data_IF_052230488460
#
_entry.id   IF_052230488460
#
_cell.length_a   1.000
_cell.length_b   1.000
_cell.length_c   1.000
_cell.angle_alpha   90.00
_cell.angle_beta   90.00
_cell.angle_gamma   90.00
#
_symmetry.space_group_name_H-M   'P 1'
#
loop_
_entity.id
_entity.type
_entity.pdbx_description
1 polymer ?
#
# COMPACT_ATOMS: atom_id res chain seq x y z
N UNK A 1 -9.37 -2.05 -13.32
CA UNK A 1 -8.99 -2.86 -14.45
C UNK A 1 -7.47 -2.59 -15.12
N UNK A 2 -6.54 -3.45 -15.00
CA UNK A 2 -5.72 -3.79 -15.91
C UNK A 2 -5.52 -3.19 -16.93
N UNK A 3 -5.33 -2.25 -17.94
CA UNK A 3 -5.61 -1.46 -19.70
C UNK A 3 -5.03 -2.96 -20.51
N UNK A 4 -4.80 -3.68 -20.13
CA UNK A 4 -4.01 -4.56 -20.95
C UNK A 4 -4.36 -6.17 -20.86
N UNK A 5 -5.54 -6.10 -19.93
CA UNK A 5 -5.86 -7.64 -19.29
C UNK A 5 -7.34 -7.65 -20.19
N UNK A 6 -7.62 -8.37 -21.00
CA UNK A 6 -9.06 -7.92 -21.65
C UNK A 6 -10.20 -9.08 -21.42
N UNK A 7 -9.71 -9.82 -20.46
CA UNK A 7 -10.84 -10.65 -19.95
C UNK A 7 -10.85 -10.36 -18.37
N UNK A 8 -10.58 -9.52 -17.81
CA UNK A 8 -10.60 -9.09 -16.57
C UNK A 8 -10.17 -10.19 -15.58
N UNK A 9 -9.75 -11.03 -15.80
CA UNK A 9 -8.98 -12.02 -15.17
C UNK A 9 -7.76 -12.01 -15.08
N UNK A 10 -7.56 -10.55 -14.01
CA UNK A 10 -5.43 -11.16 -13.37
C UNK A 10 -5.26 -11.73 -12.68
N UNK A 11 -5.91 -12.88 -12.27
CA UNK A 11 -5.41 -14.07 -11.65
C UNK A 11 -5.06 -15.07 -12.21
N UNK A 12 -5.36 -15.23 -13.58
CA UNK A 12 -5.05 -15.92 -14.54
C UNK A 12 -4.30 -15.07 -15.40
N UNK A 13 -3.90 -13.97 -15.51
CA UNK A 13 -2.67 -13.60 -16.01
C UNK A 13 -1.34 -13.48 -15.00
N UNK A 14 -1.67 -13.20 -13.49
CA UNK A 14 -0.37 -13.79 -12.95
C UNK A 14 -0.21 -15.20 -12.56
N UNK A 15 -1.12 -16.17 -13.20
CA UNK A 15 -1.33 -17.78 -12.88
C UNK A 15 -0.12 -18.33 -14.07
N UNK A 16 -0.49 -17.75 -14.93
CA UNK A 16 0.58 -17.88 -16.37
C UNK A 16 1.78 -17.05 -16.63
N UNK A 17 1.97 -15.90 -15.85
CA UNK A 17 3.15 -15.41 -16.11
C UNK A 17 4.01 -15.40 -14.94
N UNK A 18 3.19 -15.19 -13.73
CA UNK A 18 3.87 -15.35 -12.57
C UNK A 18 3.86 -16.33 -11.45
N UNK A 19 3.32 -17.25 -11.63
CA UNK A 19 3.10 -18.23 -10.84
C UNK A 19 3.60 -18.46 -9.86
N UNK A 20 5.07 -18.11 -9.59
CA UNK A 20 5.56 -17.93 -8.10
C UNK A 20 5.34 -17.36 -7.25
N UNK A 21 4.68 -15.91 -7.57
CA UNK A 21 4.16 -15.15 -6.48
C UNK A 21 2.31 -15.76 -6.11
N UNK A 22 2.18 -16.80 -7.15
CA UNK A 22 0.59 -17.22 -6.78
C UNK A 22 0.71 -18.18 -5.93
N UNK A 23 1.70 -18.40 -5.18
CA UNK A 23 1.83 -19.75 -4.01
C UNK A 23 1.06 -19.48 -2.91
N UNK A 24 0.47 -20.81 -2.25
CA UNK A 24 -0.42 -20.53 -1.35
C UNK A 24 0.63 -20.00 0.10
N UNK A 25 0.49 -19.66 1.06
CA UNK A 25 1.09 -19.78 2.32
C UNK A 25 0.52 -19.26 3.64
N UNK A 26 0.92 -18.74 4.16
CA UNK A 26 0.10 -18.95 5.96
C UNK A 26 -0.09 -17.51 6.36
N UNK A 27 -1.74 -17.43 6.58
CA UNK A 27 -1.83 -16.35 7.51
C UNK A 27 -1.93 -16.13 8.76
N UNK A 28 -0.97 -15.00 9.21
CA UNK A 28 -0.72 -15.16 10.78
C UNK A 28 -0.69 -14.15 11.23
N UNK A 29 -1.31 -13.77 12.30
CA UNK A 29 -0.82 -12.55 13.31
C UNK A 29 0.54 -12.98 13.78
N UNK A 30 0.90 -11.08 14.43
CA UNK A 30 2.47 -10.47 14.85
C UNK A 30 2.35 -11.49 15.89
N UNK A 31 2.05 -12.83 16.25
CA UNK A 31 1.94 -13.53 17.50
C UNK A 31 2.31 -14.63 16.61
N UNK A 32 2.52 -15.03 15.79
CA UNK A 32 2.72 -15.93 14.86
C UNK A 32 1.59 -17.37 15.14
N UNK A 33 0.22 -17.04 15.30
CA UNK A 33 -0.67 -17.35 15.11
C UNK A 33 -1.01 -17.64 13.87
N UNK A 34 -1.73 -18.88 13.58
CA UNK A 34 -2.16 -19.17 12.27
C UNK A 34 -3.42 -19.36 11.93
N UNK A 35 -4.13 -18.27 10.84
CA UNK A 35 -5.85 -18.58 10.93
C UNK A 35 -6.31 -19.26 9.60
N UNK A 36 -5.27 -19.10 8.90
CA UNK A 36 -5.82 -20.57 7.64
C UNK A 36 -4.71 -20.14 6.38
N UNK A 37 -4.76 -20.43 5.45
CA UNK A 37 -3.58 -20.59 4.25
C UNK A 37 -4.08 -19.47 2.92
N UNK A 38 -3.44 -18.64 2.63
CA UNK A 38 -3.76 -17.33 1.52
C UNK A 38 -3.81 -18.57 0.08
N UNK A 39 -4.01 -17.52 -0.97
CA UNK A 39 -4.17 -18.19 -2.57
C UNK A 39 -3.17 -17.61 -3.31
N UNK A 40 -1.86 -17.13 -2.43
CA UNK A 40 -0.77 -15.90 -3.38
C UNK A 40 -1.05 -14.65 -2.44
N UNK A 41 -0.12 -14.07 -2.59
CA UNK A 41 0.05 -12.92 -1.80
C UNK A 41 -0.60 -11.35 -2.60
N UNK A 42 -0.17 -12.08 -4.31
CA UNK A 42 -1.10 -10.91 -5.22
C UNK A 42 -2.46 -10.80 -4.65
N UNK A 43 -3.53 -11.82 -4.16
CA UNK A 43 -4.38 -11.73 -4.14
C UNK A 43 -5.23 -10.74 -3.08
N UNK A 44 -3.76 -10.03 -2.21
CA UNK A 44 -3.84 -9.09 -1.16
C UNK A 44 -3.48 -8.10 -1.20
N UNK A 45 -4.03 -6.93 -0.52
CA UNK A 45 -3.69 -5.77 -0.47
C UNK A 45 -3.95 -4.95 1.23
N UNK A 46 -3.01 -4.48 1.52
CA UNK A 46 -2.97 -3.82 2.70
C UNK A 46 -4.24 -3.27 2.93
N UNK A 47 -5.15 -3.33 4.32
CA UNK A 47 -6.22 -2.82 4.87
C UNK A 47 -7.44 -3.83 4.40
N UNK A 48 -7.27 -4.95 3.95
CA UNK A 48 -8.12 -5.56 3.27
C UNK A 48 -8.30 -6.53 4.56
N UNK A 49 -9.80 -6.67 4.60
CA UNK A 49 -10.44 -7.09 5.99
C UNK A 49 -11.47 -8.15 4.61
N UNK A 50 -12.12 -8.05 3.67
CA UNK A 50 -13.17 -9.39 3.33
C UNK A 50 -12.42 -10.43 2.26
N UNK A 51 -12.77 -11.52 2.21
CA UNK A 51 -12.02 -12.23 1.46
C UNK A 51 -10.89 -13.20 2.08
N UNK A 52 -10.21 -12.77 3.16
CA UNK A 52 -9.31 -13.42 4.20
C UNK A 52 -9.27 -15.36 3.89
N UNK A 53 -10.71 -15.29 4.38
CA UNK A 53 -10.55 -16.97 4.37
C UNK A 53 -10.56 -17.02 6.16
N UNK A 54 -10.06 -16.08 6.87
CA UNK A 54 -10.00 -16.33 7.83
C UNK A 54 -11.34 -17.02 9.04
N UNK A 55 -11.27 -18.27 9.65
CA UNK A 55 -11.80 -18.45 11.20
C UNK A 55 -11.36 -18.40 12.56
N UNK A 56 -12.06 -18.16 13.10
CA UNK A 56 -11.85 -18.92 14.73
C UNK A 56 -10.95 -17.40 14.92
N UNK A 57 -11.41 -16.40 14.73
CA UNK A 57 -10.86 -14.89 14.99
C UNK A 57 -11.94 -14.21 16.33
N UNK A 58 -11.40 -13.85 17.56
CA UNK A 58 -12.59 -13.25 17.85
C UNK A 58 -12.99 -11.85 17.79
N UNK A 59 -12.08 -10.83 16.84
CA UNK A 59 -12.76 -9.39 16.32
C UNK A 59 -12.21 -9.72 14.66
N UNK A 60 -12.59 -8.46 13.83
CA UNK A 60 -12.30 -8.65 12.52
C UNK A 60 -10.86 -8.27 12.38
N UNK A 61 -10.72 -9.06 11.68
CA UNK A 61 -8.69 -8.59 11.32
C UNK A 61 -8.47 -7.95 9.94
N UNK A 62 -7.54 -7.47 10.08
CA UNK A 62 -7.24 -6.59 8.46
C UNK A 62 -5.81 -7.17 8.02
N UNK A 63 -5.97 -6.91 6.82
CA UNK A 63 -4.06 -7.36 5.97
C UNK A 63 -3.12 -6.08 6.72
N UNK A 64 -2.38 -6.76 6.95
CA UNK A 64 -1.31 -5.60 8.10
C UNK A 64 0.24 -5.51 7.16
N UNK A 65 0.30 -6.82 6.98
CA UNK A 65 1.90 -6.89 5.44
C UNK A 65 1.45 -8.43 4.53
N UNK A 66 2.16 -7.65 3.83
CA UNK A 66 2.35 -9.03 2.64
C UNK A 66 4.04 -9.68 2.92
N UNK A 67 4.74 -10.32 3.53
CA UNK A 67 5.64 -10.78 3.49
C UNK A 67 6.10 -12.25 2.53
N UNK A 68 7.06 -11.33 1.52
CA UNK A 68 7.35 -11.90 0.37
C UNK A 68 8.21 -12.70 0.64
N UNK A 69 9.24 -12.40 1.73
CA UNK A 69 10.49 -13.23 1.82
C UNK A 69 9.80 -14.48 2.58
N UNK A 70 8.57 -14.33 3.45
CA UNK A 70 8.46 -15.85 4.30
C UNK A 70 7.19 -16.40 3.80
N UNK A 71 6.81 -15.82 2.52
CA UNK A 71 5.74 -16.33 1.64
C UNK A 71 4.53 -15.96 2.85
N UNK A 72 4.08 -15.10 3.51
CA UNK A 72 2.97 -14.87 4.22
C UNK A 72 2.23 -13.59 4.53
N UNK A 73 0.81 -13.78 4.76
CA UNK A 73 -0.34 -12.74 4.88
C UNK A 73 -0.15 -12.40 6.45
N UNK A 74 0.35 -11.13 7.09
CA UNK A 74 0.48 -11.30 8.37
C UNK A 74 -1.33 -9.73 8.40
N UNK A 75 -1.72 -10.52 9.24
CA UNK A 75 -3.18 -9.82 9.61
C UNK A 75 -3.07 -9.64 11.28
N UNK A 76 -4.20 -8.40 11.57
CA UNK A 76 -4.34 -7.81 12.64
C UNK A 76 -5.76 -7.07 12.42
N UNK A 77 -5.52 -6.60 14.04
CA UNK A 77 -6.77 -5.36 14.52
C UNK A 77 -6.82 -4.53 13.76
N UNK A 78 -7.75 -3.65 13.76
CA UNK A 78 -7.83 -2.65 12.89
C UNK A 78 -6.68 -1.14 13.66
N UNK A 79 -6.48 -1.66 15.06
CA UNK A 79 -6.01 -0.54 15.63
C UNK A 79 -4.52 -0.78 15.36
N UNK A 80 -4.05 -1.96 15.11
CA UNK A 80 -2.51 -2.07 14.41
C UNK A 80 -2.41 -1.80 13.05
N UNK A 81 -3.73 -1.32 12.54
CA UNK A 81 -3.44 -0.53 11.07
C UNK A 81 -3.83 1.31 10.83
N UNK A 82 -2.15 1.61 10.57
CA UNK A 82 -2.15 3.10 11.14
C UNK A 82 -0.31 3.21 10.57
N UNK A 83 -0.15 3.89 9.53
CA UNK A 83 1.03 4.64 9.35
C UNK A 83 0.74 6.67 9.48
N UNK A 84 1.90 6.94 10.28
CA UNK A 84 1.64 8.45 9.85
C UNK A 84 2.72 9.06 8.84
N UNK A 85 3.45 8.09 8.31
CA UNK A 85 4.53 8.59 6.75
C UNK A 85 4.66 7.34 6.02
N UNK A 86 5.13 8.39 5.32
CA UNK A 86 5.77 7.43 4.16
C UNK A 86 6.94 7.34 3.39
N UNK A 87 8.01 6.63 2.65
CA UNK A 87 8.85 7.45 1.82
C UNK A 87 8.47 6.83 0.58
N UNK A 88 8.20 8.32 -0.24
CA UNK A 88 8.16 7.92 -1.77
C UNK A 88 9.27 7.70 -2.68
N UNK A 89 8.87 7.23 -3.58
CA UNK A 89 10.37 7.06 -4.79
C UNK A 89 10.46 7.36 -5.76
N UNK A 90 11.10 7.32 -6.65
CA UNK A 90 11.28 7.42 -7.87
C UNK A 90 10.39 8.66 -8.37
N UNK A 91 10.28 9.97 -7.85
CA UNK A 91 9.02 10.90 -7.85
C UNK A 91 9.53 11.57 -8.82
N UNK A 92 8.50 11.73 -9.54
CA UNK A 92 8.49 13.09 -10.91
C UNK A 92 7.66 14.16 -10.25
N UNK A 93 8.18 15.37 -10.50
CA UNK A 93 7.94 16.39 -10.58
C UNK A 93 7.08 16.89 -11.77
N UNK A 94 6.04 17.36 -11.50
CA UNK A 94 5.22 18.48 -12.73
C UNK A 94 5.85 19.34 -12.89
N UNK A 95 6.22 20.24 -12.24
CA UNK A 95 7.35 21.30 -12.76
C UNK A 95 9.01 21.98 -12.64
N UNK A 96 8.98 20.00 -12.85
CA UNK A 96 10.59 19.91 -12.79
C UNK A 96 11.74 20.46 -11.88
N UNK A 97 10.81 20.50 -10.72
CA UNK A 97 11.54 20.66 -9.44
C UNK A 97 10.91 20.07 -7.98
N UNK A 98 12.10 19.80 -6.74
CA UNK A 98 10.98 19.35 -5.72
C UNK A 98 10.54 20.86 -5.65
N UNK A 99 9.70 20.59 -4.14
CA UNK A 99 9.13 21.77 -3.36
C UNK A 99 9.90 22.03 -2.29
N UNK A 100 10.29 23.33 -1.79
CA UNK A 100 11.27 23.68 -0.24
C UNK A 100 10.49 22.32 0.72
N UNK A 101 11.52 21.76 1.19
CA UNK A 101 11.28 20.81 2.19
C UNK A 101 10.28 21.63 3.59
N UNK A 102 9.45 20.87 3.99
CA UNK A 102 8.50 21.08 4.84
C UNK A 102 7.25 22.02 4.33
N UNK A 103 7.38 21.87 3.05
CA UNK A 103 5.92 22.16 2.46
C UNK A 103 4.88 21.70 2.93
N UNK A 104 3.80 22.17 3.21
CA UNK A 104 2.58 21.63 3.47
C UNK A 104 1.47 21.34 2.20
N UNK A 105 1.18 19.99 2.63
CA UNK A 105 0.43 19.60 0.92
C UNK A 105 -0.69 18.83 1.18
N UNK A 106 -1.49 18.34 0.26
CA UNK A 106 -1.85 17.26 0.18
C UNK A 106 -1.67 15.92 -0.35
N UNK A 107 -1.64 14.62 0.23
CA UNK A 107 -1.16 13.41 -0.51
C UNK A 107 -1.75 12.71 -0.60
N UNK A 108 -2.07 11.87 -1.82
CA UNK A 108 -3.41 10.60 -2.04
C UNK A 108 -2.51 9.42 -2.19
N UNK A 109 -2.52 8.52 -1.39
CA UNK A 109 -2.11 7.82 -1.26
C UNK A 109 -3.05 5.92 -2.38
N UNK A 110 -3.92 6.23 -2.41
CA UNK A 110 -4.86 5.64 -3.85
C UNK A 110 -5.44 6.55 -4.80
N UNK A 111 -6.06 5.60 -5.71
CA UNK A 111 -6.72 6.54 -6.78
C UNK A 111 -7.80 6.99 -6.63
N UNK A 112 -9.09 5.88 -5.40
CA UNK A 112 -10.42 6.41 -4.92
C UNK A 112 -9.91 7.15 -3.52
N UNK A 113 -8.69 7.15 -2.83
CA UNK A 113 -8.56 7.55 -1.64
C UNK A 113 -8.95 9.25 -1.51
N UNK A 114 -9.50 10.18 -0.50
CA UNK A 114 -9.35 11.43 -0.42
C UNK A 114 -8.30 11.71 -0.23
N UNK A 115 -7.75 12.75 -0.67
CA UNK A 115 -6.20 13.56 0.13
C UNK A 115 -5.98 13.90 1.10
N UNK A 116 -5.04 13.40 1.80
CA UNK A 116 -4.84 13.78 3.69
C UNK A 116 -3.82 14.51 3.05
N UNK A 117 -3.76 15.68 4.37
CA UNK A 117 -2.90 16.83 4.86
C UNK A 117 -1.58 16.15 5.14
N UNK A 118 -0.20 16.53 4.71
CA UNK A 118 0.93 16.08 4.76
C UNK A 118 1.84 17.21 4.68
N UNK A 119 3.28 16.99 5.44
CA UNK A 119 4.45 17.80 4.98
C UNK A 119 5.05 17.23 3.85
N UNK A 120 5.59 17.31 3.62
CA UNK A 120 6.40 16.96 1.79
C UNK A 120 8.05 17.30 2.83
N UNK A 121 8.90 16.75 2.85
CA UNK A 121 10.66 16.75 3.03
C UNK A 121 11.00 15.72 2.28
N UNK A 122 11.48 16.34 1.17
CA UNK A 122 12.83 16.37 -0.17
C UNK A 122 13.53 15.69 0.69
N UNK A 123 14.29 14.35 0.04
CA UNK A 123 15.24 13.98 0.60
C UNK A 123 16.74 14.39 -0.26
N UNK A 124 17.79 14.13 -0.16
CA UNK A 124 18.75 14.59 -0.78
C UNK A 124 18.98 13.51 -2.35
N UNK A 125 18.54 12.10 -1.54
CA UNK A 125 18.61 11.09 -2.57
C UNK A 125 17.38 11.15 -4.27
N UNK A 126 16.17 12.15 -3.72
CA UNK A 126 15.55 12.52 -4.74
C UNK A 126 14.07 11.57 -4.51
N UNK A 127 14.16 10.97 -3.18
CA UNK A 127 12.90 10.43 -2.39
C UNK A 127 12.30 11.91 -2.08
N UNK A 128 11.33 11.56 -1.47
CA UNK A 128 10.60 12.42 -0.55
C UNK A 128 9.50 11.94 1.13
N UNK A 129 9.76 12.20 1.58
CA UNK A 129 9.09 11.63 3.13
C UNK A 129 8.30 12.61 3.00
N UNK A 130 7.11 11.74 3.58
CA UNK A 130 5.61 12.43 3.67
C UNK A 130 4.92 11.96 5.28
N UNK A 131 5.04 12.95 5.75
CA UNK A 131 4.51 12.90 7.04
C UNK A 131 2.79 13.37 7.41
N UNK A 132 2.05 12.42 7.47
CA UNK A 132 0.65 12.84 8.01
C UNK A 132 0.05 13.68 8.82
N UNK A 133 -0.75 14.24 9.26
CA UNK A 133 -1.27 14.85 10.78
C UNK A 133 -2.17 13.86 11.23
N UNK A 134 -2.55 12.99 10.58
CA UNK A 134 -3.23 11.97 11.21
C UNK A 134 -3.16 10.58 10.39
N UNK A 135 -2.68 9.30 11.31
CA UNK A 135 -2.81 8.38 10.68
C UNK A 135 -3.19 7.42 9.44
N UNK A 136 -2.90 6.70 8.73
CA UNK A 136 -3.30 6.25 7.79
C UNK A 136 -3.57 4.95 7.46
N UNK A 137 -4.38 4.24 7.45
CA UNK A 137 -4.62 3.18 7.35
C UNK A 137 -4.16 2.08 5.83
N UNK A 138 -4.14 2.26 5.30
CA UNK A 138 -3.87 1.94 3.76
C UNK A 138 -2.49 2.15 3.24
N UNK A 139 -1.87 2.95 3.59
CA UNK A 139 -0.26 3.13 3.02
C UNK A 139 0.38 1.70 2.64
N UNK A 140 0.67 1.78 0.83
CA UNK A 140 0.88 0.40 0.58
C UNK A 140 1.80 0.28 0.08
N UNK A 141 3.37 -0.50 -0.16
CA UNK A 141 3.84 -0.41 -0.60
C UNK A 141 3.70 -0.46 -2.30
N UNK A 142 4.38 -0.26 -3.55
CA UNK A 142 4.29 -0.31 -4.62
C UNK A 142 3.14 0.90 -5.08
N UNK A 143 2.19 1.34 -4.24
CA UNK A 143 1.17 1.89 -4.82
C UNK A 143 1.49 3.67 -5.10
N UNK A 144 1.01 4.43 -5.87
CA UNK A 144 1.35 5.70 -6.24
C UNK A 144 0.82 6.30 -4.80
N UNK A 145 2.01 7.44 -4.58
CA UNK A 145 2.20 8.44 -3.58
C UNK A 145 1.55 10.11 -4.43
N UNK A 146 0.67 10.63 -4.79
CA UNK A 146 0.73 12.04 -5.30
C UNK A 146 0.43 13.22 -4.76
N UNK A 147 0.64 14.19 -5.04
CA UNK A 147 1.00 15.25 -3.89
C UNK A 147 0.42 16.32 -4.85
N UNK A 148 -0.50 17.16 -3.89
CA UNK A 148 -1.16 18.42 -4.63
C UNK A 148 -1.16 19.22 -3.81
N UNK A 149 -1.31 20.68 -4.32
CA UNK A 149 -1.18 22.12 -3.71
C UNK A 149 -2.83 22.93 -4.26
N UNK A 150 -3.40 22.32 -3.22
CA UNK A 150 -5.00 22.35 -3.49
C UNK A 150 -5.20 21.76 -4.93
N UNK A 151 -5.74 22.27 -6.29
CA UNK A 151 -5.83 21.65 -7.39
C UNK A 151 -4.73 21.21 -8.22
N UNK A 152 -3.50 21.73 -7.87
CA UNK A 152 -2.18 21.88 -8.50
C UNK A 152 -1.78 20.34 -8.45
N UNK A 153 -1.48 19.42 -9.39
CA UNK A 153 -0.72 18.75 -8.74
C UNK A 153 0.88 18.80 -9.30
N UNK A 154 1.59 18.85 -8.25
CA UNK A 154 2.79 18.77 -7.62
C UNK A 154 3.71 18.01 -8.62
N UNK A 155 3.53 16.70 -8.34
CA UNK A 155 3.90 15.83 -8.81
C UNK A 155 3.56 14.38 -7.77
N UNK A 156 4.30 13.24 -8.12
CA UNK A 156 4.46 11.96 -7.50
C UNK A 156 5.35 10.75 -7.29
N UNK A 157 5.25 9.66 -6.94
CA UNK A 157 6.03 8.74 -7.08
C UNK A 157 5.67 7.26 -6.24
N UNK A 158 6.27 6.53 -5.94
CA UNK A 158 6.35 4.84 -6.06
C UNK A 158 6.61 4.93 -4.01
N UNK A 159 5.12 4.61 -3.56
CA UNK A 159 5.17 4.30 -2.04
C UNK A 159 6.25 3.02 -1.86
N UNK A 160 7.04 3.20 -1.05
CA UNK A 160 7.85 2.16 -0.46
C UNK A 160 7.48 1.63 0.69
#
# INVERSE_FOLDING_TARGET
DLCFIFDDDYRRFLQDWAADAMKPGAIVDRHGRVYGEHQGLPGYTIGQRKGLGISGASEPLFVLELDHVQNRLVVGTKAELGQDSLIATRVNWTLGQAPASGMVASCKIRYRAQAAACTLEPLANGDVYVRFGEALRDITPGQGAIFYDGDLCLGGGIIR
#
